data_IF_553374957135
#
_entry.id   IF_553374957135
#
_cell.length_a   1.000
_cell.length_b   1.000
_cell.length_c   1.000
_cell.angle_alpha   90.00
_cell.angle_beta   90.00
_cell.angle_gamma   90.00
#
_symmetry.space_group_name_H-M   'P 1'
#
loop_
_entity.id
_entity.type
_entity.pdbx_description
1 polymer ?
#
# COMPACT_ATOMS: atom_id res chain seq x y z
N UNK A 1 -10.18 17.70 5.84
CA UNK A 1 -8.94 16.89 6.89
C UNK A 1 -8.81 15.82 5.97
N UNK A 2 -7.63 15.16 6.14
CA UNK A 2 -6.69 14.07 5.46
C UNK A 2 -7.19 13.19 6.05
N UNK A 3 -8.19 11.59 5.21
CA UNK A 3 -8.27 11.10 5.39
C UNK A 3 -7.16 9.56 5.54
N UNK A 4 -7.47 8.58 6.63
CA UNK A 4 -6.00 7.35 6.52
C UNK A 4 -7.02 6.16 6.20
N UNK A 5 -6.20 5.82 5.39
CA UNK A 5 -6.90 4.12 5.15
C UNK A 5 -5.71 3.13 5.54
N UNK A 6 -6.36 2.15 6.08
CA UNK A 6 -5.19 1.24 5.95
C UNK A 6 -5.34 -0.38 5.35
N UNK A 7 -4.06 -0.65 4.59
CA UNK A 7 -4.62 -2.08 3.88
C UNK A 7 -3.54 -2.81 4.48
N UNK A 8 -4.13 -3.85 5.09
CA UNK A 8 -3.55 -5.24 6.25
C UNK A 8 -3.12 -6.50 5.26
N UNK A 9 -2.14 -6.59 4.91
CA UNK A 9 -2.06 -8.47 4.39
C UNK A 9 -0.78 -9.17 5.08
N UNK A 10 -0.82 -8.67 6.28
CA UNK A 10 -0.41 -9.40 7.24
C UNK A 10 -1.02 -10.60 7.61
N UNK A 11 -2.15 -10.92 7.27
CA UNK A 11 -3.22 -12.24 7.45
C UNK A 11 -3.32 -12.70 5.91
N UNK A 12 -2.95 -12.27 5.15
CA UNK A 12 -3.45 -12.53 3.70
C UNK A 12 -2.42 -14.13 3.26
N UNK A 13 -3.18 -14.95 3.32
CA UNK A 13 -1.90 -16.37 2.87
C UNK A 13 -2.34 -16.48 2.06
N UNK A 14 -1.41 -16.05 0.57
CA UNK A 14 -1.23 -16.50 -0.82
C UNK A 14 -0.54 -15.46 -1.46
N UNK A 15 -0.55 -15.95 -2.75
CA UNK A 15 -0.01 -14.93 -3.41
C UNK A 15 -1.25 -14.14 -3.76
N UNK A 16 -1.02 -12.44 -3.37
CA UNK A 16 -1.77 -11.53 -3.93
C UNK A 16 -2.44 -11.77 -5.06
N UNK A 17 -3.70 -11.27 -5.31
CA UNK A 17 -3.78 -11.30 -6.78
C UNK A 17 -3.11 -9.85 -7.62
N UNK A 18 -3.58 -9.10 -8.81
CA UNK A 18 -2.97 -8.27 -9.13
C UNK A 18 -3.38 -7.07 -8.62
N UNK A 19 -2.63 -7.01 -6.82
CA UNK A 19 -2.38 -5.54 -6.24
C UNK A 19 -2.52 -4.14 -6.84
N UNK A 20 -2.41 -4.00 -7.63
CA UNK A 20 -2.29 -2.88 -8.84
C UNK A 20 -3.69 -2.44 -9.06
N UNK A 21 -4.89 -3.72 -9.74
CA UNK A 21 -6.37 -3.28 -9.64
C UNK A 21 -7.05 -2.65 -7.88
N UNK A 22 -6.62 -3.30 -7.22
CA UNK A 22 -7.29 -2.84 -5.67
C UNK A 22 -6.29 -1.56 -5.63
N UNK A 23 -5.15 -1.19 -5.72
CA UNK A 23 -4.66 0.17 -5.32
C UNK A 23 -4.95 1.21 -6.50
N UNK A 24 -5.17 1.24 -7.81
CA UNK A 24 -5.79 1.61 -8.84
C UNK A 24 -7.53 1.89 -7.95
N UNK A 25 -8.35 0.66 -8.00
CA UNK A 25 -9.70 1.32 -7.00
C UNK A 25 -10.21 1.89 -6.03
N UNK A 26 -8.64 1.86 -4.62
CA UNK A 26 -8.92 2.54 -4.05
C UNK A 26 -8.36 4.26 -4.05
N UNK A 27 -7.40 4.58 -4.93
CA UNK A 27 -7.05 5.54 -5.44
C UNK A 27 -8.23 5.96 -6.42
N UNK A 28 -8.89 5.21 -6.85
CA UNK A 28 -10.34 6.25 -7.60
C UNK A 28 -10.89 6.76 -6.49
N UNK A 29 -10.93 6.27 -5.47
CA UNK A 29 -12.17 6.51 -4.29
C UNK A 29 -11.55 7.23 -3.39
N UNK A 30 -10.56 7.52 -3.35
CA UNK A 30 -9.37 8.22 -2.41
C UNK A 30 -9.47 9.88 -2.76
N UNK A 31 -9.76 10.31 -2.19
CA UNK A 31 -9.33 12.49 -2.01
C UNK A 31 -7.93 12.35 -2.38
N UNK A 32 -7.37 13.02 -3.50
CA UNK A 32 -5.99 13.97 -3.19
C UNK A 32 -5.47 14.42 -1.88
N UNK A 33 -4.51 13.91 -1.80
CA UNK A 33 -3.54 14.20 0.20
C UNK A 33 -3.84 13.53 0.85
N UNK A 34 -5.14 12.49 0.97
CA UNK A 34 -4.99 11.05 1.59
C UNK A 34 -4.26 10.20 1.75
N UNK A 35 -3.75 9.50 2.96
CA UNK A 35 -3.17 8.80 3.19
C UNK A 35 -3.28 7.52 3.11
N UNK A 36 -2.90 6.48 2.13
CA UNK A 36 -2.87 5.15 2.03
C UNK A 36 -2.15 4.58 3.16
N UNK A 37 -2.27 3.45 3.82
CA UNK A 37 -1.17 2.78 4.66
C UNK A 37 -1.39 1.09 4.28
N UNK A 38 0.02 0.96 3.93
CA UNK A 38 -0.12 -0.68 3.33
C UNK A 38 1.04 -1.45 4.57
N UNK A 39 0.38 -2.40 4.48
CA UNK A 39 1.33 -3.17 6.20
C UNK A 39 1.12 -4.37 5.47
N UNK A 40 2.48 -5.27 5.20
CA UNK A 40 2.41 -6.51 4.26
C UNK A 40 4.21 -7.03 5.09
N UNK A 41 3.91 -8.15 4.88
CA UNK A 41 5.01 -9.00 5.74
C UNK A 41 6.48 -8.88 5.03
N UNK A 42 7.38 -9.40 5.13
CA UNK A 42 8.97 -9.71 4.90
C UNK A 42 9.30 -10.56 3.08
N UNK A 43 7.73 -11.40 3.54
CA UNK A 43 7.75 -12.49 2.51
C UNK A 43 7.03 -11.75 1.14
N UNK A 44 6.36 -10.49 1.59
CA UNK A 44 5.13 -10.03 0.72
C UNK A 44 5.50 -8.78 0.44
N UNK A 45 6.39 -8.36 1.07
CA UNK A 45 7.05 -6.61 0.65
C UNK A 45 7.67 -6.34 -0.65
N UNK A 46 8.28 -7.47 -1.31
CA UNK A 46 8.42 -7.05 -2.66
C UNK A 46 7.52 -7.10 -3.62
N UNK A 47 6.23 -7.85 -3.71
CA UNK A 47 5.25 -8.43 -4.52
C UNK A 47 4.22 -6.96 -4.19
N UNK A 48 4.06 -6.41 -2.98
CA UNK A 48 3.35 -4.87 -2.76
C UNK A 48 4.34 -3.79 -3.44
N UNK A 49 6.12 -3.97 -3.39
CA UNK A 49 6.50 -2.34 -4.02
C UNK A 49 6.49 -2.74 -5.41
N UNK A 50 6.48 -4.03 -5.84
CA UNK A 50 6.14 -3.85 -7.69
C UNK A 50 5.10 -3.73 -7.84
N UNK A 51 3.91 -3.66 -7.40
CA UNK A 51 2.66 -3.65 -8.20
C UNK A 51 2.46 -2.37 -7.61
N UNK A 52 2.81 -1.46 -6.64
CA UNK A 52 2.65 0.08 -6.19
C UNK A 52 3.73 1.04 -7.20
N UNK A 53 4.71 0.79 -7.93
CA UNK A 53 5.27 0.57 -9.03
C UNK A 53 4.34 1.42 -10.41
N UNK A 54 3.62 0.11 -9.99
CA UNK A 54 2.69 0.54 -11.42
C UNK A 54 2.06 1.70 -11.13
N UNK A 55 1.41 1.50 -9.66
CA UNK A 55 0.37 2.39 -9.69
C UNK A 55 1.12 3.91 -9.18
N UNK A 56 2.23 4.52 -9.72
CA UNK A 56 2.77 5.41 -9.48
C UNK A 56 2.64 6.80 -9.86
N UNK A 57 1.42 6.98 -10.78
CA UNK A 57 0.75 7.53 -11.27
C UNK A 57 -0.16 8.34 -9.97
N UNK A 58 -0.91 7.90 -9.41
CA UNK A 58 -1.97 8.10 -8.10
C UNK A 58 -1.53 7.84 -7.20
N UNK A 59 -0.31 7.51 -6.80
CA UNK A 59 0.33 7.33 -5.16
C UNK A 59 1.91 7.53 -5.32
N UNK A 60 2.25 8.36 -4.24
CA UNK A 60 3.77 9.14 -3.95
C UNK A 60 4.09 8.17 -2.40
N UNK A 61 4.82 7.11 -2.65
CA UNK A 61 5.76 6.39 -1.18
C UNK A 61 6.04 7.76 -0.45
N UNK A 62 5.54 8.15 1.11
CA UNK A 62 6.01 8.90 1.70
C UNK A 62 6.70 8.60 3.21
N UNK A 63 6.45 7.18 3.13
CA UNK A 63 7.39 6.54 4.22
C UNK A 63 7.43 5.26 4.36
N UNK A 64 8.53 4.70 4.79
CA UNK A 64 8.60 3.41 4.35
C UNK A 64 9.25 2.79 5.71
N UNK A 65 8.79 1.51 6.60
CA UNK A 65 9.48 1.41 7.97
C UNK A 65 8.97 0.07 8.33
N UNK A 66 9.87 -0.15 8.84
CA UNK A 66 9.65 -1.77 9.53
C UNK A 66 9.03 -1.84 11.03
N UNK A 67 7.60 -2.58 11.05
CA UNK A 67 7.14 -1.79 12.51
C UNK A 67 7.31 -3.23 13.40
N UNK A 68 7.50 -4.38 13.03
CA UNK A 68 7.62 -5.20 13.41
C UNK A 68 8.85 -6.10 13.12
N UNK A 69 8.91 -7.56 13.73
CA UNK A 69 10.52 -8.20 13.61
C UNK A 69 10.02 -9.11 11.73
N UNK A 70 8.96 -8.98 11.38
CA UNK A 70 8.47 -9.31 10.18
C UNK A 70 7.67 -8.64 9.45
N UNK A 71 7.43 -7.02 9.77
CA UNK A 71 6.40 -6.61 8.98
C UNK A 71 6.36 -5.26 8.80
N UNK A 72 6.39 -4.75 7.89
CA UNK A 72 6.84 -3.43 6.83
C UNK A 72 5.39 -2.47 7.00
N UNK A 73 5.38 -1.47 6.99
CA UNK A 73 4.29 -0.21 6.77
C UNK A 73 5.20 0.61 5.78
N UNK A 74 4.36 0.91 5.02
CA UNK A 74 4.57 1.61 3.69
C UNK A 74 3.11 2.46 3.49
N UNK A 75 3.15 4.18 3.65
CA UNK A 75 2.54 5.57 3.74
C UNK A 75 2.81 5.56 2.19
N UNK A 76 1.57 5.98 1.58
CA UNK A 76 1.26 6.20 0.07
C UNK A 76 0.29 7.59 0.28
N UNK A 77 0.66 8.58 0.07
CA UNK A 77 -0.03 9.63 -0.44
C UNK A 77 -0.84 9.80 -1.83
N UNK A 78 -1.95 10.26 -1.55
CA UNK A 78 -2.59 9.99 -3.18
C UNK A 78 -2.19 11.36 -3.69
N UNK A 79 -1.60 11.38 -5.04
CA UNK A 79 -1.83 12.55 -5.86
C UNK A 79 -2.55 13.29 -6.16
#
# INVERSE_FOLDING_TARGET
>A
MAEEKVLDFTNVTGACGDLSVLFESIAERMQPGNILVVRARDDQIEEVKDSLEMVSSYFEIVEEKKVSDNVYEIRLRRK
#
